data_IF_688296545226
#
_entry.id   IF_688296545226
#
_cell.length_a   1.000
_cell.length_b   1.000
_cell.length_c   1.000
_cell.angle_alpha   90.00
_cell.angle_beta   90.00
_cell.angle_gamma   90.00
#
_symmetry.space_group_name_H-M   'P 1'
#
loop_
_entity.id
_entity.type
_entity.pdbx_description
1 polymer ?
#
# COMPACT_ATOMS: atom_id res chain seq x y z
N UNK A 1 -48.05 26.93 -8.78
CA UNK A 1 -48.03 27.60 -7.73
C UNK A 1 -47.40 26.46 -6.93
N UNK A 2 -46.85 26.16 -6.22
CA UNK A 2 -45.32 26.49 -5.70
C UNK A 2 -44.45 25.05 -5.68
N UNK A 3 -43.97 24.44 -6.75
CA UNK A 3 -42.23 24.49 -6.51
C UNK A 3 -41.27 24.35 -5.78
N UNK A 4 -41.27 22.79 -5.53
CA UNK A 4 -39.51 22.30 -5.30
C UNK A 4 -38.65 23.87 -4.72
N UNK A 5 -38.00 22.90 -3.09
CA UNK A 5 -36.55 23.44 -2.75
C UNK A 5 -36.43 21.82 -1.44
N UNK A 6 -36.05 20.60 -2.66
CA UNK A 6 -35.35 19.91 -1.65
C UNK A 6 -33.51 20.34 -2.15
N UNK A 7 -33.19 21.08 -0.73
CA UNK A 7 -31.56 21.11 -0.36
C UNK A 7 -30.85 19.77 -0.16
N UNK A 8 -30.52 19.36 -1.25
CA UNK A 8 -29.23 18.85 -1.62
C UNK A 8 -27.68 19.17 -1.09
N UNK A 9 -27.58 18.80 0.23
CA UNK A 9 -26.37 19.44 0.66
C UNK A 9 -25.22 18.27 0.30
N UNK A 10 -24.80 18.38 -1.24
CA UNK A 10 -23.73 17.53 -1.62
C UNK A 10 -22.51 18.66 -1.80
N UNK A 11 -21.71 19.00 -0.83
CA UNK A 11 -20.65 19.25 -0.75
C UNK A 11 -19.68 18.60 -1.04
N UNK A 12 -19.48 18.48 -2.30
CA UNK A 12 -17.64 17.81 -2.95
C UNK A 12 -16.47 18.11 -2.16
N UNK A 13 -16.49 17.09 -1.42
CA UNK A 13 -14.83 17.02 -0.98
C UNK A 13 -14.12 17.06 -2.07
N UNK A 14 -13.48 18.22 -3.02
CA UNK A 14 -12.43 18.37 -3.56
C UNK A 14 -11.34 17.78 -2.82
N UNK A 15 -10.91 16.73 -3.24
CA UNK A 15 -9.66 15.96 -2.94
C UNK A 15 -8.60 17.29 -3.67
N UNK A 16 -7.70 17.79 -2.42
CA UNK A 16 -6.67 18.78 -2.09
C UNK A 16 -5.16 17.77 -2.76
N UNK A 17 -5.02 17.35 -4.03
CA UNK A 17 -3.99 16.80 -4.74
C UNK A 17 -2.68 17.86 -4.94
N UNK A 18 -1.81 18.28 -3.85
CA UNK A 18 -0.25 19.03 -3.65
C UNK A 18 0.12 18.48 -4.36
N UNK A 19 -0.05 18.56 -5.56
CA UNK A 19 0.93 17.72 -6.78
C UNK A 19 2.38 19.22 -6.82
N UNK A 20 3.23 18.56 -5.69
CA UNK A 20 4.24 19.48 -6.23
C UNK A 20 5.08 19.15 -7.75
N UNK A 21 4.89 19.24 -8.73
CA UNK A 21 5.77 19.01 -9.96
C UNK A 21 7.02 19.73 -10.08
N UNK A 22 8.09 19.80 -9.41
CA UNK A 22 9.50 19.97 -9.72
C UNK A 22 9.71 19.31 -11.03
N UNK A 23 9.68 19.82 -12.07
CA UNK A 23 9.78 19.29 -13.20
C UNK A 23 11.70 20.54 -13.58
N UNK A 24 12.28 20.01 -13.18
CA UNK A 24 13.77 20.47 -13.88
C UNK A 24 13.96 18.95 -14.69
N UNK A 25 14.38 19.11 -16.07
CA UNK A 25 14.88 17.99 -16.60
C UNK A 25 16.46 17.68 -16.81
N UNK A 26 16.92 17.70 -15.70
CA UNK A 26 18.52 17.54 -15.21
C UNK A 26 18.70 16.54 -14.16
N UNK A 27 19.68 15.37 -14.58
CA UNK A 27 20.45 14.23 -14.06
C UNK A 27 20.50 14.15 -12.46
N UNK A 28 19.37 14.49 -11.99
CA UNK A 28 19.27 14.92 -10.58
C UNK A 28 18.54 14.24 -10.06
N UNK A 29 18.90 14.17 -8.76
CA UNK A 29 17.51 13.72 -8.14
C UNK A 29 16.00 13.65 -7.47
N UNK A 30 15.00 12.69 -7.95
CA UNK A 30 13.72 13.27 -7.84
C UNK A 30 13.07 12.82 -6.61
N UNK A 31 12.54 13.90 -5.81
CA UNK A 31 11.86 13.46 -4.96
C UNK A 31 10.03 13.53 -5.40
N UNK A 32 9.51 12.44 -4.73
CA UNK A 32 8.28 12.88 -4.45
C UNK A 32 7.25 12.13 -3.50
N UNK A 33 5.83 12.66 -3.30
CA UNK A 33 4.92 11.69 -1.77
C UNK A 33 3.83 12.14 -2.19
N UNK A 34 3.04 11.77 -0.84
CA UNK A 34 1.54 11.66 -1.02
C UNK A 34 1.20 11.64 0.34
N UNK A 35 -0.06 12.27 0.45
CA UNK A 35 -0.47 12.18 2.09
C UNK A 35 -1.99 12.18 1.85
N UNK A 36 -2.57 10.57 2.49
CA UNK A 36 -3.62 10.37 2.58
C UNK A 36 -4.05 10.48 4.27
N UNK A 37 -5.39 11.14 4.34
CA UNK A 37 -5.69 11.08 5.25
C UNK A 37 -7.65 10.69 5.63
N UNK A 38 -7.66 10.15 6.57
CA UNK A 38 -9.35 10.15 6.60
C UNK A 38 -9.90 10.25 8.38
N UNK A 39 -11.01 11.00 8.47
CA UNK A 39 -11.73 11.12 9.67
C UNK A 39 -12.84 10.83 9.65
N UNK A 40 -13.06 9.76 10.75
CA UNK A 40 -14.63 9.72 11.41
C UNK A 40 -15.04 9.81 12.47
N UNK A 41 -16.73 10.16 12.28
CA UNK A 41 -17.54 10.60 13.51
C UNK A 41 -18.43 9.37 14.07
N UNK A 42 -18.16 9.74 15.34
CA UNK A 42 -19.53 8.57 15.83
C UNK A 42 -20.02 9.05 16.91
N UNK A 43 -21.47 8.89 16.10
CA UNK A 43 -22.55 8.73 16.89
C UNK A 43 -23.40 7.92 17.17
N UNK A 44 -23.45 7.83 19.17
CA UNK A 44 -24.35 7.23 19.63
C UNK A 44 -25.86 6.82 19.33
N UNK A 45 -25.51 5.93 18.63
CA UNK A 45 -27.29 4.75 18.58
C UNK A 45 -27.29 3.58 19.08
N UNK A 46 -28.08 3.39 19.97
CA UNK A 46 -28.26 2.22 20.74
C UNK A 46 -29.06 0.88 20.02
N UNK A 47 -29.93 1.93 19.22
CA UNK A 47 -31.01 1.54 18.69
C UNK A 47 -30.53 0.37 17.06
N UNK A 48 -29.64 0.84 16.39
CA UNK A 48 -28.87 0.08 15.38
C UNK A 48 -27.33 -0.63 16.38
N UNK A 49 -27.18 -0.79 17.26
CA UNK A 49 -26.13 -1.34 17.73
C UNK A 49 -24.90 -0.96 17.77
N UNK A 50 -24.90 0.88 17.65
CA UNK A 50 -24.08 1.79 17.65
C UNK A 50 -23.42 2.17 19.01
N UNK A 51 -23.16 1.75 19.99
CA UNK A 51 -23.06 2.00 21.69
C UNK A 51 -22.17 0.59 22.30
N UNK A 52 -21.83 0.67 23.44
CA UNK A 52 -20.82 0.26 23.75
C UNK A 52 -19.82 -0.23 23.76
N UNK A 53 -18.87 0.69 22.76
CA UNK A 53 -17.66 0.78 22.08
C UNK A 53 -16.54 1.94 22.60
N UNK A 54 -15.19 2.19 22.88
CA UNK A 54 -14.84 3.55 22.77
C UNK A 54 -15.20 4.36 21.72
N UNK A 55 -15.44 4.12 20.76
CA UNK A 55 -16.02 4.97 19.52
C UNK A 55 -17.11 5.59 20.17
N UNK A 56 -18.40 4.87 19.99
CA UNK A 56 -19.62 5.39 19.81
C UNK A 56 -19.72 6.39 21.39
N UNK A 57 -18.92 5.72 22.70
CA UNK A 57 -19.13 6.10 23.95
C UNK A 57 -18.46 7.40 24.80
N UNK A 58 -17.52 7.86 24.28
CA UNK A 58 -16.37 8.72 24.29
C UNK A 58 -15.39 8.62 23.60
N UNK A 59 -14.96 8.54 22.32
CA UNK A 59 -13.96 9.13 21.80
C UNK A 59 -15.07 9.68 19.96
N UNK A 60 -15.80 10.13 20.44
CA UNK A 60 -16.45 10.83 19.12
C UNK A 60 -15.54 11.43 18.09
N UNK A 61 -14.73 11.14 17.96
CA UNK A 61 -13.62 11.20 16.61
C UNK A 61 -12.89 10.31 16.28
N UNK A 62 -12.63 10.18 15.22
CA UNK A 62 -11.35 9.29 15.24
C UNK A 62 -10.79 9.75 13.59
N UNK A 63 -9.60 9.43 13.41
CA UNK A 63 -8.87 10.03 12.29
C UNK A 63 -7.22 9.10 12.18
N UNK A 64 -6.91 8.71 10.68
CA UNK A 64 -5.74 7.82 10.53
C UNK A 64 -5.41 8.94 9.32
N UNK A 65 -3.86 8.73 9.29
CA UNK A 65 -3.10 9.20 8.17
C UNK A 65 -1.90 8.91 7.55
N UNK A 66 -1.68 8.49 6.21
CA UNK A 66 -0.38 8.15 6.12
C UNK A 66 0.33 9.00 4.78
N UNK A 67 1.66 9.31 5.54
CA UNK A 67 2.27 10.42 4.66
C UNK A 67 3.58 9.51 3.91
N UNK A 68 3.38 9.71 3.27
CA UNK A 68 4.57 8.73 1.92
C UNK A 68 5.29 10.05 1.39
N UNK A 69 6.91 9.33 1.50
CA UNK A 69 7.54 10.38 0.38
C UNK A 69 8.43 9.76 0.40
N UNK A 70 9.09 9.54 -1.14
CA UNK A 70 10.18 8.71 -1.90
C UNK A 70 11.09 9.90 -2.79
N UNK A 71 12.25 8.82 -2.79
CA UNK A 71 13.46 9.48 -3.59
C UNK A 71 13.83 8.98 -3.99
N UNK A 72 14.31 9.24 -5.85
CA UNK A 72 14.81 8.44 -6.61
C UNK A 72 16.18 8.84 -7.33
N UNK A 73 17.00 8.66 -7.36
CA UNK A 73 18.57 9.15 -7.58
C UNK A 73 19.52 7.82 -8.47
N UNK A 74 20.35 7.90 -9.40
CA UNK A 74 20.98 6.90 -9.67
C UNK A 74 20.52 5.50 -10.25
N UNK A 75 18.96 5.01 -10.06
CA UNK A 75 18.71 3.81 -10.25
C UNK A 75 18.71 3.79 -8.80
N UNK A 76 18.68 4.06 -7.62
CA UNK A 76 18.23 3.69 -6.53
C UNK A 76 16.87 4.33 -6.51
N UNK A 77 16.23 3.85 -5.34
CA UNK A 77 14.92 4.45 -5.23
C UNK A 77 14.58 3.91 -3.58
N UNK A 78 14.33 4.99 -2.90
CA UNK A 78 14.56 5.34 -1.41
C UNK A 78 12.71 5.68 -0.82
N UNK A 79 12.12 4.76 -0.29
CA UNK A 79 10.79 5.18 0.23
C UNK A 79 10.25 5.15 2.02
N UNK A 80 10.00 6.10 1.97
CA UNK A 80 9.65 6.29 3.90
C UNK A 80 8.28 6.43 3.52
N UNK A 81 7.52 5.78 4.93
CA UNK A 81 5.95 6.00 5.37
C UNK A 81 5.90 6.39 6.63
N UNK A 82 5.46 7.67 6.91
CA UNK A 82 4.57 7.65 7.99
C UNK A 82 3.41 7.30 7.99
N UNK A 83 3.10 6.77 9.27
CA UNK A 83 1.63 6.71 10.15
C UNK A 83 1.39 7.17 11.24
N UNK A 84 -0.23 7.34 11.15
CA UNK A 84 -0.19 8.20 12.55
C UNK A 84 -2.11 7.71 12.14
N UNK A 85 -2.10 7.16 13.35
CA UNK A 85 -4.03 6.46 13.59
C UNK A 85 -4.44 6.90 15.28
N UNK A 86 -5.21 7.63 15.15
CA UNK A 86 -5.83 7.98 16.12
C UNK A 86 -7.35 7.90 16.68
N UNK A 87 -7.67 7.13 17.35
CA UNK A 87 -9.03 6.53 17.89
C UNK A 87 -9.69 5.54 16.64
N UNK A 88 -8.45 4.94 15.77
CA UNK A 88 -8.99 4.12 14.84
C UNK A 88 -9.75 2.95 15.10
N UNK A 89 -10.59 2.58 14.09
CA UNK A 89 -11.34 1.18 14.25
C UNK A 89 -11.12 0.81 13.37
N UNK A 90 -10.75 1.23 12.36
CA UNK A 90 -10.19 0.07 11.20
C UNK A 90 -9.09 -1.33 11.47
N UNK A 91 -8.62 -1.49 12.67
CA UNK A 91 -8.41 -2.74 12.79
C UNK A 91 -8.63 -3.95 13.81
N UNK A 92 -9.85 -2.94 14.95
CA UNK A 92 -10.97 -3.54 15.70
C UNK A 92 -11.62 -3.09 15.61
N UNK A 93 -12.77 -3.01 15.12
CA UNK A 93 -14.58 -2.58 15.05
C UNK A 93 -14.42 -2.20 16.36
N UNK A 94 -14.45 -3.33 17.99
CA UNK A 94 -15.03 -3.21 18.70
C UNK A 94 -14.32 -2.23 19.70
N UNK A 95 -12.89 -2.40 19.35
CA UNK A 95 -11.67 -1.41 19.91
C UNK A 95 -11.13 -0.28 19.26
N UNK A 96 -10.14 0.53 19.97
CA UNK A 96 -9.86 1.56 19.16
C UNK A 96 -8.14 1.67 19.32
N UNK A 97 -8.23 1.85 17.94
CA UNK A 97 -6.25 1.71 18.40
C UNK A 97 -5.78 3.38 17.75
N UNK A 98 -4.79 3.53 18.56
CA UNK A 98 -4.22 5.14 18.79
C UNK A 98 -2.28 4.55 18.35
N UNK A 99 -1.75 5.07 17.67
CA UNK A 99 -0.63 4.59 17.47
C UNK A 99 0.29 5.86 16.57
N UNK A 100 1.77 5.76 16.34
CA UNK A 100 1.90 6.30 15.28
C UNK A 100 3.66 6.28 15.24
N UNK A 101 4.22 6.03 13.66
CA UNK A 101 5.52 5.52 13.46
C UNK A 101 6.00 5.33 11.66
N UNK A 102 7.01 4.63 11.94
CA UNK A 102 7.43 4.39 10.99
C UNK A 102 6.43 3.40 9.69
N UNK A 103 5.58 3.46 9.18
CA UNK A 103 5.06 2.72 8.76
C UNK A 103 5.93 1.54 7.73
N UNK A 104 6.60 2.35 7.11
CA UNK A 104 7.13 1.50 5.76
C UNK A 104 8.34 2.23 5.57
N UNK A 105 9.46 1.28 5.15
CA UNK A 105 10.74 1.95 4.07
C UNK A 105 11.23 0.58 3.77
N UNK A 106 12.09 1.50 2.59
CA UNK A 106 12.36 0.30 1.18
C UNK A 106 13.56 1.31 0.63
N UNK A 107 14.60 0.59 0.55
CA UNK A 107 15.60 0.95 -0.85
C UNK A 107 15.13 -0.39 -1.72
N UNK A 108 15.73 0.05 -3.35
CA UNK A 108 15.84 -0.52 -4.32
C UNK A 108 16.55 -0.02 -5.07
N UNK A 109 17.31 -1.19 -5.69
CA UNK A 109 18.62 -0.77 -6.66
C UNK A 109 17.88 -1.33 -8.16
N UNK A 110 17.78 -0.57 -9.11
CA UNK A 110 17.80 -1.01 -10.65
C UNK A 110 18.64 -0.73 -11.57
N UNK A 111 19.66 -2.16 -11.59
CA UNK A 111 20.41 -2.49 -12.73
C UNK A 111 19.67 -2.98 -14.02
N UNK A 112 20.28 -3.12 -14.90
CA UNK A 112 19.76 -3.35 -16.42
C UNK A 112 18.81 -4.33 -16.56
N UNK A 113 19.17 -5.63 -15.79
CA UNK A 113 18.51 -7.01 -15.58
C UNK A 113 18.13 -7.32 -14.13
N UNK A 114 18.51 -6.69 -13.25
CA UNK A 114 18.37 -7.12 -12.10
C UNK A 114 18.07 -6.20 -11.02
N UNK A 115 16.60 -6.63 -10.10
CA UNK A 115 16.39 -5.62 -9.40
C UNK A 115 16.59 -6.29 -8.20
N UNK A 116 17.75 -5.61 -7.27
CA UNK A 116 17.67 -5.88 -5.70
C UNK A 116 16.80 -4.67 -5.10
N UNK A 117 16.18 -5.69 -3.77
CA UNK A 117 14.91 -4.67 -2.89
C UNK A 117 15.47 -5.16 -1.13
N UNK A 118 15.68 -3.91 -0.43
CA UNK A 118 15.46 -4.74 0.84
C UNK A 118 14.60 -3.75 2.10
N UNK A 119 13.71 -3.99 2.71
CA UNK A 119 13.12 -3.31 3.87
C UNK A 119 11.82 -3.76 3.57
N UNK A 120 10.65 -3.16 3.89
CA UNK A 120 9.04 -3.53 4.09
C UNK A 120 8.78 -3.43 2.23
N UNK A 121 8.67 -4.92 1.88
CA UNK A 121 8.64 -5.05 0.35
C UNK A 121 7.19 -5.19 0.10
N UNK A 122 6.77 -4.66 -0.75
CA UNK A 122 5.08 -5.18 -1.61
C UNK A 122 5.76 -5.91 -2.90
N UNK A 123 4.80 -7.28 -2.73
CA UNK A 123 4.80 -7.86 -4.01
C UNK A 123 3.94 -9.13 -4.15
N UNK A 124 3.73 -9.75 -5.38
CA UNK A 124 2.98 -10.97 -5.37
C UNK A 124 3.42 -11.80 -6.62
N UNK A 125 3.12 -12.89 -6.16
CA UNK A 125 3.19 -13.91 -7.74
C UNK A 125 1.86 -13.99 -7.98
N UNK A 126 1.96 -13.78 -9.63
CA UNK A 126 0.76 -14.31 -10.50
C UNK A 126 -0.38 -13.52 -9.99
N UNK A 127 -1.75 -14.15 -9.83
CA UNK A 127 -2.97 -13.74 -9.07
C UNK A 127 -2.60 -13.23 -7.78
N UNK A 128 -2.22 -13.17 -6.41
CA UNK A 128 -1.09 -13.34 -5.34
C UNK A 128 -2.21 -14.21 -4.35
N UNK A 129 -2.50 -15.58 -4.93
CA UNK A 129 -3.20 -16.49 -4.29
C UNK A 129 -2.18 -17.29 -3.09
N UNK A 130 -1.03 -17.73 -3.88
CA UNK A 130 0.07 -18.03 -3.36
C UNK A 130 0.57 -17.25 -2.57
N UNK A 131 0.83 -15.86 -2.64
CA UNK A 131 1.82 -15.23 -1.96
C UNK A 131 1.36 -13.63 -2.30
N UNK A 132 0.80 -12.76 -1.23
CA UNK A 132 0.52 -11.41 -1.47
C UNK A 132 0.99 -10.92 -0.34
N UNK A 133 1.86 -9.17 -0.75
CA UNK A 133 2.70 -8.63 0.48
C UNK A 133 1.75 -7.28 -0.34
N UNK A 134 1.20 -7.02 0.37
CA UNK A 134 0.33 -5.39 0.15
C UNK A 134 -0.49 -4.90 0.98
N UNK A 135 -0.64 -3.31 0.84
CA UNK A 135 -1.31 -2.36 1.62
C UNK A 135 -2.94 -2.42 1.32
N UNK A 136 -3.76 -2.40 2.12
CA UNK A 136 -5.06 -1.85 1.38
C UNK A 136 -6.04 -1.25 2.87
N UNK A 137 -5.38 0.13 2.93
CA UNK A 137 -6.24 1.46 4.08
C UNK A 137 -7.16 0.74 4.51
N UNK A 138 -8.30 0.89 3.90
CA UNK A 138 -9.78 0.76 3.88
C UNK A 138 -9.90 -0.53 4.66
N UNK A 139 -8.87 -1.49 4.44
CA UNK A 139 -9.17 -2.88 5.58
C UNK A 139 -8.58 -2.68 6.30
N UNK A 140 -7.30 -2.00 6.90
CA UNK A 140 -6.22 -1.70 7.71
C UNK A 140 -5.41 -3.46 6.69
N UNK A 141 -5.50 -3.34 5.74
CA UNK A 141 -4.23 -4.53 5.92
C UNK A 141 -3.05 -4.22 5.44
N UNK A 142 -1.76 -4.63 6.05
CA UNK A 142 -0.92 -4.35 5.74
C UNK A 142 0.52 -5.15 6.61
N UNK A 143 0.60 -6.32 5.27
CA UNK A 143 1.32 -7.54 5.38
C UNK A 143 2.73 -7.39 4.58
N UNK A 144 3.20 -6.39 4.21
CA UNK A 144 4.61 -6.61 4.00
C UNK A 144 5.50 -6.89 4.14
N UNK A 145 6.31 -7.78 3.08
CA UNK A 145 7.03 -8.79 3.70
C UNK A 145 8.27 -7.88 4.21
N UNK A 146 9.14 -7.60 5.14
CA UNK A 146 10.07 -7.05 5.67
C UNK A 146 11.38 -7.97 5.43
N UNK A 147 12.22 -7.77 4.70
CA UNK A 147 13.52 -8.62 4.19
C UNK A 147 14.18 -8.35 2.79
N UNK A 148 14.11 -8.92 1.97
CA UNK A 148 15.34 -9.15 0.81
C UNK A 148 14.63 -9.85 -0.41
N UNK A 149 14.59 -9.25 -1.56
CA UNK A 149 14.18 -9.79 -2.88
C UNK A 149 15.78 -9.20 -3.87
N UNK A 150 15.57 -10.20 -4.43
CA UNK A 150 15.99 -10.21 -5.77
C UNK A 150 15.29 -10.97 -7.09
N UNK A 151 14.75 -9.61 -8.13
CA UNK A 151 14.00 -9.83 -9.28
C UNK A 151 15.47 -9.92 -10.63
N UNK A 152 15.43 -10.31 -11.52
CA UNK A 152 15.97 -11.21 -12.72
C UNK A 152 15.51 -10.50 -14.13
N UNK A 153 15.40 -9.97 -15.13
CA UNK A 153 14.87 -10.25 -15.79
C UNK A 153 15.73 -10.29 -17.21
N UNK A 154 16.23 -11.51 -17.48
CA UNK A 154 17.39 -12.06 -18.44
C UNK A 154 16.77 -12.02 -19.94
N UNK A 155 15.58 -11.91 -20.49
CA UNK A 155 14.80 -11.86 -21.46
C UNK A 155 13.60 -11.01 -21.43
N UNK A 156 13.34 -10.72 -22.66
CA UNK A 156 12.00 -9.46 -22.86
C UNK A 156 10.84 -11.03 -21.95
N UNK A 157 10.89 -11.74 -22.08
CA UNK A 157 9.31 -12.67 -21.60
C UNK A 157 9.63 -13.32 -20.02
N UNK A 158 11.06 -13.34 -19.76
CA UNK A 158 10.84 -14.25 -18.39
C UNK A 158 11.36 -13.15 -17.20
N UNK A 159 10.73 -13.74 -16.16
CA UNK A 159 11.00 -13.53 -14.87
C UNK A 159 11.01 -13.85 -13.97
N UNK A 160 12.52 -13.73 -12.84
CA UNK A 160 12.46 -14.30 -12.09
C UNK A 160 12.63 -13.84 -10.61
N UNK A 161 12.17 -14.46 -9.51
CA UNK A 161 12.01 -13.56 -8.62
C UNK A 161 12.38 -14.71 -7.42
N UNK A 162 13.42 -14.40 -6.44
CA UNK A 162 13.62 -14.74 -5.08
C UNK A 162 13.69 -13.76 -3.71
N UNK A 163 12.78 -14.37 -2.62
CA UNK A 163 12.56 -13.34 -1.72
C UNK A 163 12.82 -14.32 -0.49
N UNK A 164 13.03 -13.91 0.38
CA UNK A 164 13.18 -14.17 2.43
C UNK A 164 12.57 -12.83 3.11
N UNK A 165 11.62 -12.71 3.93
CA UNK A 165 11.93 -12.26 5.00
C UNK A 165 10.62 -12.64 6.01
N UNK A 166 10.35 -11.54 7.03
CA UNK A 166 9.28 -11.69 8.18
C UNK A 166 8.18 -10.84 7.55
N UNK A 167 6.80 -11.29 7.78
CA UNK A 167 5.52 -10.40 7.44
C UNK A 167 5.72 -9.43 8.71
N UNK A 168 5.02 -8.33 8.08
CA UNK A 168 4.48 -7.64 8.98
C UNK A 168 3.49 -7.76 9.91
N UNK A 169 3.58 -6.94 11.01
CA UNK A 169 2.16 -6.63 11.49
C UNK A 169 1.91 -5.87 12.24
N UNK A 170 1.28 -4.58 11.99
CA UNK A 170 1.43 -3.12 12.51
C UNK A 170 2.60 -2.77 12.17
N UNK A 171 3.51 -2.19 13.34
CA UNK A 171 4.33 -1.85 13.73
C UNK A 171 5.49 -2.62 14.35
N UNK A 172 5.21 -4.04 14.20
CA UNK A 172 6.01 -5.07 14.57
C UNK A 172 6.28 -6.14 13.33
N UNK A 173 6.78 -7.14 13.76
CA UNK A 173 7.28 -8.50 12.35
C UNK A 173 6.88 -9.50 13.16
N UNK A 174 6.21 -9.97 12.83
CA UNK A 174 5.73 -11.98 12.98
C UNK A 174 7.22 -12.73 13.02
N UNK A 175 7.51 -13.94 14.03
CA UNK A 175 8.31 -14.18 13.85
C UNK A 175 9.06 -15.73 12.35
N UNK A 176 7.76 -15.59 11.44
CA UNK A 176 7.83 -16.99 10.58
C UNK A 176 8.53 -16.25 9.63
N UNK A 177 9.57 -16.91 9.53
CA UNK A 177 10.59 -16.80 7.90
C UNK A 177 9.93 -17.07 6.81
N UNK A 178 9.46 -16.04 5.77
CA UNK A 178 8.67 -16.48 4.46
C UNK A 178 10.02 -16.25 3.47
N UNK A 179 10.33 -17.63 2.83
CA UNK A 179 11.07 -17.62 1.38
C UNK A 179 10.01 -17.98 0.37
N UNK A 180 10.83 -17.40 -1.00
CA UNK A 180 9.70 -18.14 -2.14
C UNK A 180 10.68 -17.60 -3.33
N UNK A 181 10.46 -18.49 -3.83
CA UNK A 181 11.05 -17.88 -5.74
C UNK A 181 9.96 -18.56 -6.80
N UNK A 182 9.75 -17.59 -7.64
CA UNK A 182 9.20 -17.69 -8.60
C UNK A 182 10.12 -17.38 -10.43
N UNK A 183 9.34 -18.25 -11.00
CA UNK A 183 9.36 -17.93 -12.48
C UNK A 183 8.17 -17.46 -13.19
N UNK A 184 8.45 -16.74 -14.07
CA UNK A 184 6.77 -16.03 -14.48
C UNK A 184 7.38 -16.15 -16.39
N UNK A 185 6.88 -16.28 -17.07
CA UNK A 185 7.45 -16.72 -18.82
C UNK A 185 6.20 -16.91 -19.34
N UNK A 186 6.52 -16.02 -20.71
CA UNK A 186 5.03 -16.27 -22.13
C UNK A 186 6.10 -16.66 -23.16
N UNK A 187 5.40 -17.68 -23.67
CA UNK A 187 6.00 -18.36 -24.75
C UNK A 187 4.64 -18.03 -25.97
N UNK A 188 4.97 -17.23 -26.90
CA UNK A 188 4.13 -16.96 -28.18
C UNK A 188 4.68 -18.30 -28.91
N UNK A 189 3.34 -18.98 -29.41
CA UNK A 189 3.01 -20.01 -30.45
C UNK A 189 3.62 -19.68 -31.55
N UNK A 190 4.44 -20.48 -32.71
CA UNK A 190 5.00 -19.96 -33.95
C UNK A 190 3.97 -19.34 -34.55
N UNK A 191 4.29 -18.51 -35.66
CA UNK A 191 3.55 -17.50 -36.58
C UNK A 191 2.21 -18.33 -37.48
N UNK A 192 1.26 -18.12 -37.27
CA UNK A 192 -0.12 -18.89 -37.34
C UNK A 192 -0.66 -19.57 -36.68
N UNK A 193 -0.09 -19.82 -35.48
CA UNK A 193 -0.30 -20.73 -34.07
C UNK A 193 -1.49 -19.77 -33.37
N UNK A 194 -2.76 -20.58 -32.80
CA UNK A 194 -3.41 -19.60 -31.92
C UNK A 194 -3.23 -20.24 -30.36
N UNK A 195 -1.78 -20.53 -30.14
CA UNK A 195 -1.79 -21.56 -29.19
C UNK A 195 -0.50 -20.44 -28.38
N UNK A 196 -0.92 -20.17 -27.19
CA UNK A 196 0.15 -19.86 -26.63
C UNK A 196 0.33 -20.28 -25.15
N UNK A 197 1.47 -20.46 -24.18
CA UNK A 197 2.07 -20.68 -22.83
C UNK A 197 1.99 -19.61 -22.06
N UNK A 198 1.79 -19.70 -20.65
CA UNK A 198 2.28 -18.56 -20.09
C UNK A 198 2.52 -19.36 -18.56
N UNK A 199 3.67 -19.81 -18.53
CA UNK A 199 4.10 -20.96 -17.41
C UNK A 199 4.21 -19.66 -16.22
N UNK A 200 3.54 -20.02 -14.75
CA UNK A 200 3.91 -18.70 -13.73
C UNK A 200 2.97 -19.84 -12.51
#
# INVERSE_FOLDING_TARGET
MNLLRLGLICCLLSGLALGLQAQDSNDGGRISGSLESTGNVFLRDSSIGAANTPQYDRQFFGADAWLNVNYSNWGFDFGLRFDLFNNSNLLNPQGSYTAQGIGRWYIRKNLDKITISGGYLYDQIGSGIIFRAYEERTLAIDNALFGVQVAVNPFADWHFKVFSGLQKQQFGLYNSVISGFSTEGFIAGKEGSKLSLAPG
#
